data_IF_053593690811
#
_entry.id   IF_053593690811
#
_cell.length_a   1.000
_cell.length_b   1.000
_cell.length_c   1.000
_cell.angle_alpha   90.00
_cell.angle_beta   90.00
_cell.angle_gamma   90.00
#
_symmetry.space_group_name_H-M   'P 1'
#
loop_
_entity.id
_entity.type
_entity.pdbx_description
1 polymer ?
#
# COMPACT_ATOMS: atom_id res chain seq x y z
N UNK A 1 7.99 -22.78 47.06
CA UNK A 1 8.35 -21.56 46.62
C UNK A 1 6.94 -21.74 45.01
N UNK A 2 5.85 -21.16 45.66
CA UNK A 2 4.69 -21.23 44.85
C UNK A 2 5.58 -20.22 43.15
N UNK A 3 5.42 -20.60 42.08
CA UNK A 3 5.63 -20.08 40.96
C UNK A 3 4.45 -18.71 40.76
N UNK A 4 5.21 -17.57 40.65
CA UNK A 4 4.36 -16.83 39.74
C UNK A 4 4.32 -16.20 38.95
N UNK A 5 3.12 -16.41 37.97
CA UNK A 5 3.13 -16.70 36.69
C UNK A 5 2.32 -15.18 36.17
N UNK A 6 2.61 -14.10 35.83
CA UNK A 6 2.24 -13.18 35.79
C UNK A 6 0.84 -13.03 34.25
N UNK A 7 -0.43 -12.64 34.59
CA UNK A 7 -1.21 -12.64 33.48
C UNK A 7 -1.32 -11.59 33.76
N UNK A 8 -0.35 -10.88 32.10
CA UNK A 8 -0.74 -10.03 31.07
C UNK A 8 -2.14 -9.42 31.25
N UNK A 9 -3.05 -8.58 31.86
CA UNK A 9 -4.29 -8.39 31.67
C UNK A 9 -4.10 -7.02 30.45
N UNK A 10 -4.77 -7.26 29.24
CA UNK A 10 -5.15 -6.48 28.44
C UNK A 10 -6.45 -5.61 28.64
N UNK A 11 -6.57 -3.98 29.18
CA UNK A 11 -7.40 -3.42 29.45
C UNK A 11 -7.53 -3.17 27.91
N UNK A 12 -9.23 -3.33 27.29
CA UNK A 12 -9.26 -2.90 26.49
C UNK A 12 -10.78 -2.25 26.52
N UNK A 13 -11.00 -0.89 26.86
CA UNK A 13 -11.97 0.06 27.42
C UNK A 13 -12.70 0.40 25.83
N UNK A 14 -13.91 -0.56 26.03
CA UNK A 14 -14.78 -0.39 25.23
C UNK A 14 -15.63 0.44 25.92
N UNK A 15 -15.82 1.29 26.24
CA UNK A 15 -16.52 2.93 26.69
C UNK A 15 -16.10 4.15 26.45
N UNK A 16 -15.04 4.60 25.85
CA UNK A 16 -15.04 5.69 25.67
C UNK A 16 -15.43 6.40 24.60
N UNK A 17 -16.14 7.37 24.44
CA UNK A 17 -16.52 8.43 23.44
C UNK A 17 -15.53 8.17 22.46
N UNK A 18 -16.02 7.73 21.31
CA UNK A 18 -15.13 8.08 20.01
C UNK A 18 -14.53 9.80 20.08
N UNK A 19 -13.56 9.71 20.14
CA UNK A 19 -12.32 10.72 20.17
C UNK A 19 -12.67 11.12 18.14
N UNK A 20 -12.67 12.62 18.39
CA UNK A 20 -11.93 12.65 16.63
C UNK A 20 -11.08 11.78 16.15
N UNK A 21 -10.24 11.27 17.06
CA UNK A 21 -8.93 10.68 16.47
C UNK A 21 -9.48 9.07 16.58
N UNK A 22 -10.78 8.43 16.50
CA UNK A 22 -11.65 7.38 16.40
C UNK A 22 -12.31 7.33 15.27
N UNK A 23 -12.69 8.68 14.71
CA UNK A 23 -13.19 8.64 13.30
C UNK A 23 -12.26 7.88 11.75
N UNK A 24 -10.97 8.27 12.31
CA UNK A 24 -9.87 7.76 11.20
C UNK A 24 -9.01 7.27 11.58
N UNK A 25 -9.49 5.24 11.64
CA UNK A 25 -9.22 3.95 11.91
C UNK A 25 -7.55 4.34 10.85
N UNK A 26 -6.56 4.90 10.79
CA UNK A 26 -5.70 4.26 9.90
C UNK A 26 -5.32 2.98 9.96
N UNK A 27 -5.16 2.87 8.54
CA UNK A 27 -5.17 1.35 8.09
C UNK A 27 -3.44 1.19 7.77
N UNK A 28 -2.85 0.05 8.30
CA UNK A 28 -1.18 -0.27 8.33
C UNK A 28 -1.05 -1.85 7.48
N UNK A 29 -0.33 -1.30 6.25
CA UNK A 29 0.12 -2.26 5.51
C UNK A 29 1.15 -2.79 5.18
N UNK A 30 1.66 -3.91 5.02
CA UNK A 30 3.08 -4.50 5.30
C UNK A 30 2.95 -4.85 4.08
N UNK A 31 4.84 -5.75 3.70
CA UNK A 31 5.30 -6.10 2.44
C UNK A 31 5.27 -7.53 2.59
N UNK A 32 5.07 -8.64 1.52
CA UNK A 32 4.71 -9.71 1.91
C UNK A 32 5.87 -10.39 2.91
N UNK A 33 6.63 -10.16 2.86
CA UNK A 33 7.72 -10.42 3.89
C UNK A 33 7.59 -9.83 5.10
N UNK A 34 6.24 -9.41 5.63
CA UNK A 34 6.04 -8.42 6.85
C UNK A 34 6.90 -7.28 7.33
N UNK A 35 7.68 -6.63 6.30
CA UNK A 35 7.74 -5.49 6.56
C UNK A 35 6.86 -4.02 6.69
N UNK A 36 7.17 -3.05 7.59
CA UNK A 36 6.02 -2.12 7.76
C UNK A 36 6.23 -1.42 6.48
N UNK A 37 5.03 -0.80 5.74
CA UNK A 37 5.47 -0.28 4.32
C UNK A 37 4.47 0.97 4.26
N UNK A 38 3.23 0.79 4.60
CA UNK A 38 1.84 1.67 4.55
C UNK A 38 1.45 2.03 5.63
N UNK A 39 1.26 3.35 5.87
CA UNK A 39 -0.22 3.56 7.03
C UNK A 39 -0.65 4.79 6.19
N UNK A 40 -2.39 4.56 5.82
CA UNK A 40 -3.63 5.50 5.12
C UNK A 40 -4.33 5.73 6.05
N UNK A 41 -5.17 6.75 5.74
CA UNK A 41 -6.31 6.81 6.34
C UNK A 41 -7.51 6.08 5.71
N UNK A 42 -7.44 5.68 4.30
CA UNK A 42 -8.65 4.79 3.65
C UNK A 42 -8.27 3.45 3.22
N UNK A 43 -8.88 2.46 2.70
CA UNK A 43 -8.44 1.19 2.48
C UNK A 43 -8.18 1.07 1.20
N UNK A 44 -7.08 0.46 0.81
CA UNK A 44 -6.44 0.35 -0.75
C UNK A 44 -7.72 -0.03 -1.73
N UNK A 45 -8.52 -0.96 -0.98
CA UNK A 45 -9.28 -1.55 -2.02
C UNK A 45 -10.55 -0.18 -2.10
N UNK A 46 -10.51 0.43 -1.60
CA UNK A 46 -11.49 1.81 -1.52
C UNK A 46 -11.22 2.72 -2.16
N UNK A 47 -9.64 2.72 -2.95
CA UNK A 47 -9.17 3.82 -3.51
C UNK A 47 -9.05 3.17 -5.31
N UNK A 48 -9.08 4.78 -5.76
CA UNK A 48 -9.32 4.09 -7.39
C UNK A 48 -8.35 3.41 -7.77
N UNK A 49 -8.26 2.46 -8.47
CA UNK A 49 -7.05 1.56 -9.47
C UNK A 49 -7.40 2.20 -11.07
N UNK A 50 -5.59 2.13 -11.31
CA UNK A 50 -4.99 2.42 -12.95
C UNK A 50 -5.57 1.47 -13.47
N UNK A 51 -6.26 1.75 -14.83
CA UNK A 51 -6.63 0.35 -16.15
C UNK A 51 -5.41 -0.04 -16.55
N UNK A 52 -4.36 0.86 -16.80
CA UNK A 52 -3.01 0.18 -17.58
C UNK A 52 -1.96 -0.84 -16.62
N UNK A 53 -2.11 -1.00 -15.06
CA UNK A 53 -1.62 -2.09 -14.86
C UNK A 53 -2.20 -2.41 -12.99
N UNK A 54 -3.23 -1.72 -13.29
CA UNK A 54 -3.87 -2.19 -11.35
C UNK A 54 -3.87 -1.52 -10.36
N UNK A 55 -2.48 -0.89 -10.14
CA UNK A 55 -2.22 -0.38 -9.46
C UNK A 55 -3.04 0.67 -8.47
N UNK A 56 -3.24 0.60 -7.38
CA UNK A 56 -4.14 1.36 -6.62
C UNK A 56 -3.35 3.00 -6.44
N UNK A 57 -4.39 4.14 -6.85
CA UNK A 57 -3.94 5.08 -6.79
C UNK A 57 -3.98 6.17 -5.49
N UNK A 58 -3.10 6.93 -4.75
CA UNK A 58 -3.21 7.43 -3.73
C UNK A 58 -2.62 9.09 -4.50
N UNK A 59 -3.70 9.74 -4.06
CA UNK A 59 -3.61 11.21 -4.59
C UNK A 59 -2.95 12.30 -3.13
N UNK A 60 -1.85 12.60 -3.19
CA UNK A 60 -1.07 13.17 -2.71
C UNK A 60 -0.70 14.76 -2.25
N UNK A 61 -1.82 15.19 -3.40
CA UNK A 61 -2.02 17.16 -3.49
C UNK A 61 -3.50 17.24 -3.31
N UNK A 62 -3.52 18.25 -2.63
CA UNK A 62 -5.39 18.65 -3.03
C UNK A 62 -5.65 19.27 -3.79
N UNK A 63 -6.44 19.22 -4.36
CA UNK A 63 -7.38 19.76 -5.59
C UNK A 63 -8.91 20.61 -5.03
N UNK A 64 -9.58 21.41 -5.77
CA UNK A 64 -10.78 21.82 -5.62
C UNK A 64 -11.88 20.78 -5.63
N UNK A 65 -11.77 19.42 -6.17
CA UNK A 65 -12.55 18.77 -6.48
C UNK A 65 -12.29 17.29 -5.17
N UNK A 66 -11.03 17.08 -4.87
CA UNK A 66 -10.80 16.43 -3.75
C UNK A 66 -9.45 16.84 -3.07
N UNK A 67 -9.62 16.18 -1.50
CA UNK A 67 -8.47 16.46 -0.59
C UNK A 67 -7.61 15.04 -0.55
N UNK A 68 -6.50 15.91 -1.16
CA UNK A 68 -4.83 14.75 -0.98
C UNK A 68 -4.97 13.26 0.54
N UNK A 69 -4.39 12.41 0.40
CA UNK A 69 -5.00 11.48 1.13
C UNK A 69 -3.50 11.48 2.54
N UNK A 70 -4.27 11.36 4.01
CA UNK A 70 -3.19 11.07 4.97
C UNK A 70 -2.43 9.80 5.41
N UNK A 71 -1.29 9.49 4.55
CA UNK A 71 -0.60 8.42 4.61
C UNK A 71 1.28 8.94 4.74
N UNK A 72 1.87 7.76 5.26
CA UNK A 72 3.28 7.86 5.93
C UNK A 72 3.33 6.38 4.82
N UNK A 73 4.61 6.06 4.18
CA UNK A 73 5.25 5.55 3.16
C UNK A 73 6.59 4.78 3.78
N UNK A 74 6.81 4.07 4.08
CA UNK A 74 8.35 3.35 4.42
C UNK A 74 8.85 2.72 3.37
N UNK A 75 9.42 2.84 2.77
CA UNK A 75 9.78 2.70 1.29
C UNK A 75 11.35 2.85 1.03
N UNK A 76 12.09 2.53 0.38
CA UNK A 76 13.63 2.66 -0.15
C UNK A 76 12.99 3.48 -1.67
N UNK A 77 13.58 4.86 -1.89
CA UNK A 77 13.66 4.93 -3.56
C UNK A 77 14.53 4.21 -4.50
N UNK A 78 14.68 3.82 -5.49
CA UNK A 78 15.57 3.24 -6.42
C UNK A 78 15.43 4.10 -7.50
N UNK A 79 16.21 3.41 -8.11
CA UNK A 79 17.12 4.18 -10.08
C UNK A 79 15.32 4.26 -10.93
N UNK A 80 15.23 5.35 -11.26
CA UNK A 80 14.10 5.36 -12.31
C UNK A 80 14.10 4.22 -13.39
N UNK A 81 12.77 4.12 -13.76
CA UNK A 81 13.12 2.91 -15.07
C UNK A 81 12.29 4.08 -16.20
N UNK A 82 12.14 3.72 -17.67
CA UNK A 82 11.15 3.87 -18.61
C UNK A 82 10.55 2.70 -18.57
N UNK A 83 9.34 2.35 -18.67
CA UNK A 83 8.58 1.70 -19.49
C UNK A 83 7.76 1.72 -20.62
N UNK A 84 7.92 1.16 -21.51
CA UNK A 84 7.25 0.96 -23.13
C UNK A 84 5.23 0.70 -22.52
N UNK A 85 4.75 1.76 -22.89
CA UNK A 85 3.22 0.86 -23.21
C UNK A 85 2.49 1.55 -24.27
N UNK A 86 1.16 0.75 -24.61
CA UNK A 86 0.64 1.08 -26.00
C UNK A 86 0.72 2.77 -26.37
N UNK A 87 0.68 4.02 -25.56
CA UNK A 87 0.54 5.49 -25.72
C UNK A 87 1.93 6.01 -25.61
N UNK A 88 2.93 5.03 -25.56
CA UNK A 88 4.45 5.77 -25.03
C UNK A 88 5.13 5.68 -24.10
N UNK A 89 6.28 6.48 -23.64
CA UNK A 89 7.32 5.87 -22.44
C UNK A 89 6.64 6.21 -21.07
N UNK A 90 6.91 5.74 -20.25
CA UNK A 90 6.45 5.80 -18.70
C UNK A 90 7.44 6.09 -18.57
N UNK A 91 8.11 7.30 -17.21
CA UNK A 91 8.81 7.22 -16.23
C UNK A 91 8.62 7.01 -15.10
N UNK A 92 9.08 5.79 -14.44
CA UNK A 92 8.88 5.34 -13.30
C UNK A 92 9.96 5.92 -12.36
N UNK A 93 9.73 6.45 -11.07
CA UNK A 93 10.41 6.33 -9.86
C UNK A 93 10.21 5.38 -8.70
N UNK A 94 10.41 4.38 -8.62
CA UNK A 94 10.14 2.96 -8.21
C UNK A 94 10.28 3.49 -6.15
N UNK A 95 9.85 2.69 -5.87
CA UNK A 95 10.25 2.49 -4.04
C UNK A 95 10.12 1.09 -4.27
N UNK A 96 10.68 0.72 -3.10
CA UNK A 96 11.02 -0.80 -2.45
C UNK A 96 11.04 -1.41 -1.35
N UNK A 97 10.52 -2.43 -0.73
CA UNK A 97 10.86 -2.78 0.77
C UNK A 97 11.98 -2.94 0.89
N UNK A 98 12.33 -1.82 2.06
CA UNK A 98 13.78 -1.64 2.88
C UNK A 98 14.30 -3.07 3.43
N UNK A 99 13.22 -4.31 3.43
CA UNK A 99 14.11 -5.26 3.74
C UNK A 99 14.06 -6.70 2.60
N UNK A 100 13.05 -6.97 2.08
CA UNK A 100 13.24 -7.86 0.74
C UNK A 100 13.78 -6.93 -0.72
N UNK A 101 13.34 -5.91 -0.83
CA UNK A 101 13.99 -4.87 -2.26
C UNK A 101 12.58 -5.23 -2.65
N UNK A 102 11.39 -5.72 -2.74
CA UNK A 102 10.44 -6.09 -3.14
C UNK A 102 10.07 -4.76 -3.61
N UNK A 103 9.43 -4.49 -5.14
CA UNK A 103 8.75 -3.18 -5.58
C UNK A 103 7.36 -3.43 -4.89
N UNK A 104 7.30 -2.08 -4.37
CA UNK A 104 6.29 -2.12 -3.69
C UNK A 104 4.85 -0.76 -3.99
N UNK A 105 5.65 0.21 -4.50
CA UNK A 105 5.08 1.92 -5.59
C UNK A 105 6.07 1.95 -6.29
N UNK A 106 5.00 3.06 -6.99
CA UNK A 106 6.11 4.10 -7.73
C UNK A 106 5.04 5.61 -7.99
N UNK A 107 6.14 6.80 -8.31
CA UNK A 107 5.84 7.52 -8.56
C UNK A 107 5.93 8.22 -10.16
N UNK A 108 5.52 8.88 -10.82
CA UNK A 108 5.99 9.97 -12.24
C UNK A 108 7.10 11.29 -11.87
N UNK A 109 6.84 11.44 -10.67
CA UNK A 109 7.87 12.61 -10.37
C UNK A 109 9.07 12.17 -9.47
N UNK A 110 10.69 12.58 -9.28
CA UNK A 110 11.55 12.28 -8.80
C UNK A 110 10.72 12.27 -7.50
N UNK A 111 12.02 11.11 -6.43
CA UNK A 111 11.79 11.52 -5.13
C UNK A 111 12.05 12.75 -3.87
N UNK A 112 11.24 12.80 -3.38
CA UNK A 112 10.80 12.34 -2.23
C UNK A 112 9.20 11.60 -2.51
N UNK A 113 8.56 10.74 -1.89
CA UNK A 113 7.92 10.10 -2.17
C UNK A 113 6.45 11.12 -1.59
N UNK A 114 5.69 11.37 -2.37
CA UNK A 114 4.47 12.62 -2.84
C UNK A 114 4.92 13.83 -3.27
N UNK A 115 6.35 14.13 -4.08
CA UNK A 115 6.38 15.26 -4.90
C UNK A 115 5.66 15.53 -6.05
N UNK A 116 4.87 14.42 -6.12
CA UNK A 116 3.68 14.43 -7.65
C UNK A 116 2.14 14.21 -7.37
N UNK A 117 1.94 14.39 -7.94
CA UNK A 117 -0.21 14.26 -7.68
C UNK A 117 -0.73 12.97 -7.27
N UNK A 118 0.02 12.03 -7.15
CA UNK A 118 -0.14 10.70 -7.21
C UNK A 118 1.40 9.69 -6.92
N UNK A 119 1.00 8.76 -5.76
CA UNK A 119 1.78 7.79 -5.64
C UNK A 119 0.58 6.13 -6.23
N UNK A 120 1.14 5.39 -6.67
CA UNK A 120 0.76 4.30 -7.03
C UNK A 120 1.41 3.21 -6.27
N UNK A 121 0.81 2.05 -5.47
CA UNK A 121 0.77 1.49 -5.03
C UNK A 121 0.76 0.20 -5.94
N UNK A 122 1.59 -0.70 -6.35
CA UNK A 122 1.68 -2.04 -7.18
C UNK A 122 0.61 -3.05 -6.11
N UNK A 123 -0.39 -3.44 -7.45
CA UNK A 123 -1.07 -4.63 -6.94
C UNK A 123 -0.22 -6.22 -6.36
N UNK A 124 -0.76 -6.35 -5.51
CA UNK A 124 -0.29 -7.51 -4.44
C UNK A 124 0.99 -7.37 -3.92
N UNK A 125 1.38 -5.86 -3.65
CA UNK A 125 2.68 -5.70 -3.56
C UNK A 125 2.59 -5.49 -1.77
N UNK A 126 0.71 -5.32 -1.15
CA UNK A 126 0.75 -4.94 0.10
C UNK A 126 -0.48 -5.72 0.61
N UNK A 127 -0.26 -6.24 1.94
CA UNK A 127 -1.07 -6.68 2.82
C UNK A 127 -1.51 -6.21 4.01
N UNK A 128 -2.81 -6.16 4.34
CA UNK A 128 -3.40 -5.69 6.08
C UNK A 128 -2.17 -6.79 7.24
N UNK A 129 -2.12 -8.16 6.55
CA UNK A 129 -2.03 -9.24 7.34
C UNK A 129 -0.60 -9.34 7.20
N UNK A 130 0.63 -8.80 8.49
CA UNK A 130 2.09 -9.51 7.96
C UNK A 130 2.19 -11.02 7.64
N UNK A 131 3.34 -10.52 7.01
CA UNK A 131 3.37 -11.97 6.29
C UNK A 131 2.81 -12.76 5.38
N UNK A 132 1.68 -12.22 5.43
CA UNK A 132 0.48 -13.09 4.19
C UNK A 132 0.68 -12.50 2.72
N UNK A 133 0.44 -13.53 1.69
CA UNK A 133 -0.01 -12.54 0.31
C UNK A 133 -1.24 -11.84 0.39
N UNK A 134 -1.38 -10.90 -0.52
CA UNK A 134 -2.81 -10.81 -0.77
C UNK A 134 -3.05 -11.25 -1.57
N UNK A 135 -5.01 -11.43 -1.61
CA UNK A 135 -5.43 -12.70 -2.53
C UNK A 135 -5.63 -12.27 -4.05
N UNK A 136 -5.30 -11.10 -4.22
CA UNK A 136 -4.99 -10.36 -6.15
C UNK A 136 -3.44 -10.22 -6.27
N UNK A 137 -2.79 -11.00 -5.78
CA UNK A 137 -1.66 -11.01 -6.07
C UNK A 137 -1.13 -11.87 -7.08
N UNK A 138 -1.80 -12.56 -7.74
CA UNK A 138 -2.11 -13.95 -8.69
C UNK A 138 -3.09 -13.43 -9.62
N UNK A 139 -4.12 -12.71 -9.59
CA UNK A 139 -4.82 -12.69 -10.38
C UNK A 139 -4.82 -12.57 -11.91
N UNK A 140 -3.94 -11.99 -12.42
CA UNK A 140 -3.17 -11.57 -13.46
C UNK A 140 -2.94 -13.32 -14.04
N UNK A 141 -2.47 -14.24 -13.51
CA UNK A 141 -1.82 -15.58 -13.83
C UNK A 141 -3.10 -15.75 -14.05
N UNK A 142 -4.28 -16.02 -12.99
CA UNK A 142 -5.32 -16.88 -13.42
C UNK A 142 -5.87 -16.29 -14.91
N UNK A 143 -6.04 -15.26 -14.89
CA UNK A 143 -6.36 -14.58 -16.62
C UNK A 143 -5.96 -15.34 -17.66
N UNK A 144 -4.02 -15.75 -17.32
CA UNK A 144 -3.55 -16.23 -18.38
C UNK A 144 -3.50 -17.94 -18.68
N UNK A 145 -4.17 -18.72 -17.58
CA UNK A 145 -4.25 -19.92 -17.40
C UNK A 145 -5.78 -20.34 -17.88
N UNK A 146 -6.70 -19.24 -17.77
CA UNK A 146 -7.94 -19.24 -18.19
C UNK A 146 -8.02 -19.51 -19.96
N UNK A 147 -7.21 -18.39 -20.58
CA UNK A 147 -7.77 -17.97 -21.87
C UNK A 147 -6.55 -19.04 -22.56
N UNK A 148 -5.57 -19.97 -21.89
CA UNK A 148 -5.16 -21.26 -22.56
C UNK A 148 -5.75 -22.44 -22.89
N UNK A 149 -6.90 -22.56 -22.08
CA UNK A 149 -7.70 -23.72 -22.36
C UNK A 149 -8.90 -23.55 -23.74
N UNK A 150 -8.87 -22.06 -24.04
CA UNK A 150 -9.96 -21.94 -25.27
C UNK A 150 -9.55 -22.13 -26.66
#
# INVERSE_FOLDING_TARGET
MPKVVSRSAVSSSTDARPTASSTAALRVYYCICGEFILVIDKSLTALPRRQTDGATVIRCQDTPEAKARVFKLNATPKDPILIERQGGHEKQYRFHCPRCALPVAYQTTPPPAKSGPYLYILKGALSQLQGQVPPDAFEDEKLLSDNTIA
#
